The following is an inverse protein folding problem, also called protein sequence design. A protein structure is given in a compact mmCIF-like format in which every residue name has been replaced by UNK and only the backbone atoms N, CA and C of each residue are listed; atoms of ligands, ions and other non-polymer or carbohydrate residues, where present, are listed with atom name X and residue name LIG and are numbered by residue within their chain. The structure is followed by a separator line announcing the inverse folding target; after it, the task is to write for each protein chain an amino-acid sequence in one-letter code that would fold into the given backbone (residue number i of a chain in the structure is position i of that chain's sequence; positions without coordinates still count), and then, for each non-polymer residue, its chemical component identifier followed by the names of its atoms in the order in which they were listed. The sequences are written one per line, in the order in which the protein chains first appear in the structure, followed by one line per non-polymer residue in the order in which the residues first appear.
data_IF_963495221551
#
_entry.id   IF_963495221551
#
_cell.length_a   1.000
_cell.length_b   1.000
_cell.length_c   1.000
_cell.angle_alpha   90.00
_cell.angle_beta   90.00
_cell.angle_gamma   90.00
#
_symmetry.space_group_name_H-M   'P 1'
#
loop_
_entity.id
_entity.type
_entity.pdbx_description
1 polymer ?
#
# COMPACT_ATOMS: atom_id res chain seq x y z
N UNK A 1 20.09 -12.87 -12.40
CA UNK A 1 20.18 -14.88 -11.57
C UNK A 1 20.00 -15.16 -13.12
N UNK A 2 20.42 -16.27 -13.57
CA UNK A 2 20.51 -17.31 -14.23
C UNK A 2 19.36 -18.25 -13.80
N UNK A 3 18.24 -18.51 -14.80
CA UNK A 3 17.42 -19.27 -14.46
C UNK A 3 18.24 -21.35 -14.59
N UNK A 4 18.58 -21.80 -13.48
CA UNK A 4 19.18 -22.93 -13.37
C UNK A 4 18.51 -24.32 -14.19
N UNK A 5 17.01 -24.28 -14.12
CA UNK A 5 16.19 -24.91 -14.37
C UNK A 5 15.85 -24.95 -15.58
N UNK A 6 16.20 -23.57 -16.40
CA UNK A 6 15.80 -23.74 -17.51
C UNK A 6 14.24 -23.17 -17.95
N UNK A 7 14.31 -22.68 -18.82
CA UNK A 7 12.88 -22.07 -19.55
C UNK A 7 11.46 -23.28 -19.40
N UNK A 8 10.26 -22.28 -18.68
CA UNK A 8 9.29 -22.96 -18.38
C UNK A 8 7.99 -22.88 -19.46
N UNK A 9 7.50 -23.72 -19.86
CA UNK A 9 6.32 -23.25 -20.87
C UNK A 9 5.28 -23.59 -20.03
N UNK A 10 4.54 -22.43 -19.72
CA UNK A 10 3.27 -22.15 -19.41
C UNK A 10 2.19 -22.06 -20.51
N UNK A 11 1.32 -23.12 -19.73
CA UNK A 11 -0.09 -23.01 -20.96
C UNK A 11 -1.02 -22.18 -20.66
N UNK A 12 -1.08 -20.92 -20.89
CA UNK A 12 -2.29 -20.17 -20.20
C UNK A 12 -3.62 -20.67 -20.36
N UNK A 13 -4.21 -20.95 -21.96
CA UNK A 13 -5.34 -21.15 -22.29
C UNK A 13 -6.09 -22.41 -21.53
N UNK A 14 -5.36 -23.33 -20.46
CA UNK A 14 -5.00 -24.28 -19.73
C UNK A 14 -5.55 -24.47 -18.29
N UNK A 15 -5.16 -22.74 -17.76
CA UNK A 15 -5.26 -22.06 -16.34
C UNK A 15 -6.06 -21.46 -16.39
N UNK A 16 -6.56 -20.83 -17.79
CA UNK A 16 -7.73 -19.92 -17.65
C UNK A 16 -8.82 -20.72 -17.47
N UNK A 17 -8.73 -22.14 -17.74
CA UNK A 17 -10.10 -22.77 -17.82
C UNK A 17 -10.42 -23.57 -16.36
N UNK A 18 -9.45 -23.35 -15.66
CA UNK A 18 -8.90 -23.94 -14.43
C UNK A 18 -9.40 -23.36 -13.22
N UNK A 19 -8.32 -21.74 -13.37
CA UNK A 19 -8.53 -20.32 -12.17
C UNK A 19 -10.36 -20.44 -12.16
N UNK A 20 -10.60 -19.66 -11.15
CA UNK A 20 -11.61 -19.30 -10.58
C UNK A 20 -11.83 -18.03 -11.09
N UNK A 21 -10.89 -17.11 -11.33
CA UNK A 21 -10.89 -15.83 -11.59
C UNK A 21 -9.57 -15.45 -12.13
N UNK A 22 -8.71 -14.32 -13.17
CA UNK A 22 -7.73 -13.53 -13.25
C UNK A 22 -7.46 -13.22 -12.46
N UNK A 23 -7.75 -12.76 -11.09
CA UNK A 23 -7.32 -12.39 -10.05
C UNK A 23 -6.38 -13.17 -9.47
N UNK A 24 -7.23 -14.47 -9.46
CA UNK A 24 -5.90 -15.79 -9.03
C UNK A 24 -4.05 -15.98 -9.12
N UNK A 25 -4.40 -14.79 -10.43
CA UNK A 25 -2.73 -15.29 -10.87
C UNK A 25 -2.75 -13.41 -11.15
N UNK A 26 -3.38 -13.02 -11.42
CA UNK A 26 -3.01 -11.16 -11.85
C UNK A 26 -3.91 -10.93 -10.81
N UNK A 27 -3.06 -10.80 -9.15
CA UNK A 27 -3.17 -9.84 -7.99
C UNK A 27 -3.03 -8.08 -8.67
N UNK A 28 -2.37 -7.81 -9.50
CA UNK A 28 -2.70 -6.49 -9.87
C UNK A 28 -3.58 -5.67 -9.81
N UNK A 29 -4.63 -6.32 -10.89
CA UNK A 29 -6.09 -6.06 -11.37
C UNK A 29 -6.54 -5.55 -10.20
N UNK A 30 -6.69 -6.04 -8.91
CA UNK A 30 -7.05 -5.52 -7.85
C UNK A 30 -7.13 -4.19 -7.35
N UNK A 31 -5.19 -3.41 -7.81
CA UNK A 31 -4.86 -2.51 -7.87
C UNK A 31 -5.19 -1.40 -9.34
N UNK A 32 -6.31 -1.86 -9.42
CA UNK A 32 -6.84 -0.42 -10.95
C UNK A 32 -6.01 -0.93 -12.02
N UNK A 33 -4.93 -1.92 -12.24
CA UNK A 33 -4.54 -2.48 -13.60
C UNK A 33 -5.67 -2.64 -14.55
N UNK A 34 -5.29 -1.97 -15.62
CA UNK A 34 -6.96 -1.79 -16.84
C UNK A 34 -6.63 -3.58 -17.48
N UNK A 35 -5.36 -3.97 -17.78
CA UNK A 35 -5.14 -5.18 -18.51
C UNK A 35 -4.28 -6.24 -17.25
N UNK A 36 -3.96 -7.38 -17.65
CA UNK A 36 -3.16 -8.45 -17.00
C UNK A 36 -1.81 -8.31 -17.34
N UNK A 37 -1.08 -7.83 -16.82
CA UNK A 37 0.43 -7.79 -16.74
C UNK A 37 1.34 -8.79 -16.49
N UNK A 38 2.57 -8.86 -17.48
CA UNK A 38 3.46 -10.01 -16.93
C UNK A 38 4.02 -10.46 -15.53
N UNK A 39 4.45 -11.47 -15.12
CA UNK A 39 4.75 -11.26 -13.51
C UNK A 39 6.16 -10.75 -13.40
N UNK A 40 7.15 -10.38 -14.87
CA UNK A 40 8.22 -10.31 -14.65
C UNK A 40 8.48 -8.49 -14.98
N UNK A 41 7.63 -7.64 -15.33
CA UNK A 41 7.31 -6.76 -14.74
C UNK A 41 7.40 -6.16 -13.36
N UNK A 42 7.05 -6.57 -12.82
CA UNK A 42 7.38 -6.38 -11.28
C UNK A 42 8.12 -7.42 -10.38
N UNK A 43 7.80 -8.55 -10.35
CA UNK A 43 8.98 -9.81 -10.40
C UNK A 43 10.37 -10.36 -10.88
N UNK A 44 11.47 -9.28 -10.22
CA UNK A 44 12.59 -9.66 -10.83
C UNK A 44 12.97 -8.71 -11.58
N UNK A 45 12.31 -7.01 -11.01
CA UNK A 45 12.96 -6.17 -11.36
C UNK A 45 13.81 -5.83 -10.64
N UNK A 46 15.19 -5.17 -11.20
CA UNK A 46 16.26 -4.54 -10.30
C UNK A 46 15.58 -3.50 -9.75
N UNK A 47 15.86 -3.33 -8.60
CA UNK A 47 15.28 -2.33 -7.66
C UNK A 47 16.07 -1.73 -7.51
N UNK A 48 17.09 -0.77 -8.09
CA UNK A 48 18.04 0.26 -7.96
C UNK A 48 17.99 1.35 -7.99
N UNK A 49 19.23 2.52 -7.34
CA UNK A 49 18.86 3.64 -7.28
C UNK A 49 18.24 4.00 -8.91
N UNK A 50 18.52 3.66 -10.01
CA UNK A 50 18.14 4.33 -11.36
C UNK A 50 16.60 3.86 -11.58
N UNK A 51 16.24 2.47 -10.91
CA UNK A 51 14.81 2.45 -10.91
C UNK A 51 14.17 3.19 -10.13
N UNK A 52 14.72 3.51 -8.91
CA UNK A 52 13.90 4.72 -8.45
C UNK A 52 13.39 5.66 -9.22
N UNK A 53 14.38 6.43 -9.66
CA UNK A 53 14.75 7.45 -10.22
C UNK A 53 13.79 7.44 -11.80
N UNK A 54 14.05 6.63 -11.82
CA UNK A 54 13.08 6.55 -13.18
C UNK A 54 11.52 6.12 -13.58
N UNK A 55 11.24 4.63 -12.64
CA UNK A 55 9.75 3.97 -12.76
C UNK A 55 8.86 5.07 -12.30
N UNK A 56 8.71 5.92 -12.33
CA UNK A 56 7.78 6.87 -11.54
C UNK A 56 7.32 7.63 -12.82
N UNK A 57 8.27 7.55 -14.03
CA UNK A 57 8.24 8.07 -15.26
C UNK A 57 7.44 6.85 -16.24
N UNK A 58 6.95 5.69 -15.95
CA UNK A 58 7.41 3.88 -16.48
C UNK A 58 5.91 3.91 -16.07
N UNK A 59 5.11 4.24 -15.70
CA UNK A 59 3.79 4.08 -14.85
C UNK A 59 2.81 5.05 -14.70
N UNK A 60 1.56 4.50 -14.83
CA UNK A 60 -0.19 5.75 -14.74
C UNK A 60 0.21 6.10 -12.78
N UNK A 61 -0.24 7.22 -12.44
CA UNK A 61 -0.47 7.33 -11.20
C UNK A 61 -1.56 6.86 -10.53
N UNK A 62 -2.39 5.75 -10.90
CA UNK A 62 -3.02 4.59 -10.29
C UNK A 62 -2.47 3.51 -10.30
N UNK A 63 -1.67 3.40 -10.98
CA UNK A 63 -0.60 2.08 -11.01
C UNK A 63 0.63 1.95 -10.22
N UNK A 64 0.61 3.20 -9.16
CA UNK A 64 1.24 3.57 -8.14
C UNK A 64 0.83 2.51 -6.66
N UNK A 65 -0.40 2.42 -6.82
CA UNK A 65 -0.98 1.62 -5.52
C UNK A 65 -0.30 0.31 -6.02
N UNK A 66 -0.03 -0.71 -7.04
CA UNK A 66 -0.01 -1.78 -7.72
C UNK A 66 1.78 -2.07 -6.29
N UNK A 67 2.35 -0.70 -5.86
CA UNK A 67 3.45 -0.91 -5.16
C UNK A 67 3.78 -0.17 -4.28
N UNK A 68 3.21 1.17 -4.13
CA UNK A 68 2.99 1.89 -3.19
C UNK A 68 1.51 2.13 -2.38
N UNK A 69 0.94 1.04 -2.15
CA UNK A 69 -0.26 0.78 -1.56
C UNK A 69 -0.24 2.07 -0.21
N UNK A 70 -0.50 3.05 -0.56
CA UNK A 70 -0.80 3.90 0.48
C UNK A 70 -2.17 4.48 0.75
N UNK A 71 -3.17 3.81 0.92
CA UNK A 71 -4.47 4.08 1.28
C UNK A 71 -4.81 4.43 2.79
N UNK A 72 -4.69 5.52 3.29
CA UNK A 72 -4.37 6.16 4.51
C UNK A 72 -5.53 5.36 5.29
N UNK A 73 -5.80 4.54 5.85
CA UNK A 73 -6.40 4.37 6.85
C UNK A 73 -7.24 4.88 7.94
N UNK A 74 -8.39 4.53 8.19
CA UNK A 74 -8.89 5.46 9.33
C UNK A 74 -7.97 5.65 10.43
N UNK A 75 -7.79 6.84 10.49
CA UNK A 75 -7.00 7.76 12.02
C UNK A 75 -8.01 7.38 12.89
N UNK A 76 -7.38 7.00 13.92
CA UNK A 76 -7.84 7.41 15.07
C UNK A 76 -6.63 9.10 15.55
N UNK A 77 -7.48 9.92 15.66
CA UNK A 77 -7.00 11.02 16.16
C UNK A 77 -6.68 11.46 17.37
N UNK A 78 -6.80 10.14 18.42
CA UNK A 78 -6.69 10.66 19.34
C UNK A 78 -7.05 11.60 20.66
N UNK A 79 -8.93 11.62 20.09
CA UNK A 79 -9.78 12.68 20.79
C UNK A 79 -9.28 12.68 22.09
N UNK A 80 -9.97 11.24 22.91
CA UNK A 80 -9.65 11.14 23.93
C UNK A 80 -8.24 11.31 25.05
N UNK A 81 -7.28 11.66 24.17
CA UNK A 81 -5.87 12.09 24.75
C UNK A 81 -5.95 13.33 24.94
N UNK A 82 -6.60 14.17 23.70
CA UNK A 82 -6.35 15.59 23.55
C UNK A 82 -7.13 16.19 24.23
N UNK A 83 -8.40 15.94 24.40
CA UNK A 83 -9.57 16.96 25.26
C UNK A 83 -9.69 15.58 26.58
N UNK A 84 -9.66 14.83 27.06
CA UNK A 84 -9.56 14.35 28.01
C UNK A 84 -8.42 14.36 29.17
N UNK A 85 -7.05 14.12 28.23
CA UNK A 85 -5.86 13.82 28.72
C UNK A 85 -5.48 15.08 29.09
N UNK A 86 -5.11 15.83 28.03
CA UNK A 86 -4.59 17.24 27.51
C UNK A 86 -5.34 18.36 28.36
N UNK A 87 -6.69 18.40 27.98
CA UNK A 87 -7.30 19.50 28.40
C UNK A 87 -7.58 20.02 27.15
N UNK A 88 -7.52 19.91 25.91
CA UNK A 88 -7.71 20.72 24.45
C UNK A 88 -9.03 20.93 24.34
N UNK A 89 -9.33 22.09 23.98
CA UNK A 89 -10.64 22.42 23.41
C UNK A 89 -10.84 21.60 22.29
N UNK A 90 -11.98 21.29 21.72
CA UNK A 90 -12.64 21.55 20.43
C UNK A 90 -12.23 21.82 19.18
N UNK A 91 -12.08 23.36 19.40
CA UNK A 91 -11.67 24.50 18.59
C UNK A 91 -10.16 24.25 18.37
N UNK A 92 -9.39 23.64 19.57
CA UNK A 92 -7.91 23.56 19.11
C UNK A 92 -8.01 22.79 17.68
N UNK A 93 -8.75 22.12 17.28
CA UNK A 93 -8.16 20.95 16.00
C UNK A 93 -9.41 21.70 14.93
N UNK A 94 -10.70 21.80 15.47
CA UNK A 94 -11.54 22.00 14.45
C UNK A 94 -11.75 23.41 14.33
N UNK A 95 -12.96 24.17 13.34
CA UNK A 95 -12.88 25.34 13.46
C UNK A 95 -13.77 25.91 14.53
N UNK A 96 -13.07 27.52 15.32
CA UNK A 96 -14.01 27.91 15.67
C UNK A 96 -15.13 28.71 15.77
N UNK A 97 -14.72 28.98 14.21
CA UNK A 97 -16.69 30.08 13.38
C UNK A 97 -17.63 28.75 13.58
N UNK A 98 -18.37 29.36 14.20
CA UNK A 98 -19.67 28.48 13.88
C UNK A 98 -20.78 29.15 12.68
N UNK A 99 -19.90 30.25 11.71
CA UNK A 99 -20.37 29.84 10.83
C UNK A 99 -20.12 28.97 9.29
N UNK A 100 -18.79 28.09 9.53
CA UNK A 100 -18.50 26.96 9.19
C UNK A 100 -18.76 25.35 9.59
N UNK A 101 -19.00 25.15 10.87
CA UNK A 101 -19.54 24.05 11.47
C UNK A 101 -20.34 24.81 12.35
N UNK A 102 -21.86 24.64 13.01
CA UNK A 102 -22.07 24.43 14.14
C UNK A 102 -21.57 23.76 15.26
N UNK A 103 -21.45 22.60 14.86
CA UNK A 103 -20.86 21.56 15.53
C UNK A 103 -19.61 20.82 15.25
N UNK A 104 -18.36 20.46 15.47
CA UNK A 104 -17.51 19.91 15.26
C UNK A 104 -17.57 18.35 14.70
N UNK A 105 -17.60 18.49 12.99
CA UNK A 105 -17.88 17.38 12.56
C UNK A 105 -16.76 16.73 11.74
N UNK A 106 -16.99 15.86 10.39
CA UNK A 106 -16.20 15.45 9.94
C UNK A 106 -15.65 16.03 8.93
N UNK A 107 -13.91 16.54 8.84
CA UNK A 107 -13.49 17.25 7.88
C UNK A 107 -13.66 16.64 6.34
N UNK A 108 -13.80 15.81 6.18
CA UNK A 108 -14.04 15.14 5.23
C UNK A 108 -15.90 15.34 4.44
N UNK A 109 -16.40 15.92 5.10
CA UNK A 109 -17.73 16.53 4.99
C UNK A 109 -17.69 17.56 3.74
N UNK A 110 -16.68 18.66 4.19
CA UNK A 110 -16.63 19.50 3.33
C UNK A 110 -14.91 19.66 2.46
N UNK A 111 -14.01 19.20 3.07
CA UNK A 111 -12.88 19.28 2.49
C UNK A 111 -12.37 17.47 1.54
N UNK A 112 -12.19 18.03 -0.08
CA UNK A 112 -12.00 16.79 -0.38
C UNK A 112 -10.63 16.19 0.04
N UNK A 113 -10.94 14.97 -0.35
CA UNK A 113 -9.90 13.71 -0.04
C UNK A 113 -9.11 13.51 -1.97
N UNK A 114 -8.10 12.66 -0.91
CA UNK A 114 -7.36 12.17 -2.39
C UNK A 114 -6.10 12.58 -2.85
N UNK A 115 -5.76 13.77 -2.00
CA UNK A 115 -4.65 14.69 -2.82
C UNK A 115 -3.47 14.37 -1.58
N UNK A 116 -2.44 14.23 -2.15
CA UNK A 116 -1.21 14.28 -0.45
C UNK A 116 -1.16 15.68 -0.37
N UNK A 117 -0.48 15.69 0.98
CA UNK A 117 -0.18 17.43 1.38
C UNK A 117 0.42 17.76 0.49
N UNK A 118 0.28 19.06 -0.12
CA UNK A 118 0.62 20.07 -0.93
C UNK A 118 1.22 20.93 -0.79
N UNK A 119 1.11 21.75 0.73
CA UNK A 119 1.33 22.93 1.47
C UNK A 119 0.91 23.88 0.76
N UNK A 120 0.34 23.86 -0.34
CA UNK A 120 -0.21 24.78 -1.01
C UNK A 120 -0.86 26.18 -0.23
N UNK A 121 -0.33 27.24 -0.41
CA UNK A 121 -0.73 29.02 0.38
C UNK A 121 -2.67 28.37 0.11
N UNK A 122 -2.77 29.18 1.33
CA UNK A 122 -4.60 29.24 1.60
C UNK A 122 -4.93 30.35 0.88
N UNK A 123 -5.70 30.00 -0.01
CA UNK A 123 -6.86 30.57 -0.58
C UNK A 123 -8.20 30.94 -0.04
N UNK A 124 -7.97 32.53 -0.26
CA UNK A 124 -9.54 32.68 0.43
C UNK A 124 -10.95 32.66 -0.27
N UNK A 125 -11.69 31.53 0.29
CA UNK A 125 -12.78 31.33 -0.44
C UNK A 125 -12.54 29.72 -0.62
N UNK A 126 -11.73 29.50 -1.09
CA UNK A 126 -11.30 27.97 -1.67
C UNK A 126 -11.13 27.60 -0.59
N UNK A 127 -11.80 26.43 0.26
CA UNK A 127 -11.49 25.23 1.38
C UNK A 127 -10.14 24.20 0.53
N UNK A 128 -9.04 24.03 1.62
CA UNK A 128 -7.91 23.40 0.93
C UNK A 128 -8.13 21.62 0.77
N UNK A 129 -7.40 21.28 0.61
CA UNK A 129 -7.36 19.64 0.40
C UNK A 129 -7.73 19.14 2.06
N UNK A 130 -8.50 18.37 2.35
CA UNK A 130 -8.82 17.55 3.24
C UNK A 130 -7.11 16.75 3.95
N UNK A 131 -6.34 16.65 3.13
CA UNK A 131 -4.90 16.49 3.69
C UNK A 131 -4.09 17.74 4.25
N UNK A 132 -4.23 18.60 3.39
CA UNK A 132 -3.50 20.04 3.69
C UNK A 132 -4.23 21.04 4.77
N UNK A 133 -5.47 20.58 5.04
CA UNK A 133 -6.70 21.42 6.55
C UNK A 133 -6.09 20.44 7.38
N UNK A 134 -5.64 19.00 7.78
CA UNK A 134 -5.73 18.49 8.82
C UNK A 134 -3.91 18.84 9.62
N UNK A 135 -3.09 18.64 7.80
CA UNK A 135 -1.85 18.74 8.53
C UNK A 135 -1.25 19.91 9.11
N UNK A 136 -1.91 20.91 8.65
CA UNK A 136 -1.74 22.57 8.84
C UNK A 136 -2.41 22.39 10.84
N UNK A 137 -3.79 22.10 10.72
CA UNK A 137 -4.25 21.69 12.53
C UNK A 137 -3.07 21.13 13.46
N UNK A 138 -1.85 20.00 13.02
CA UNK A 138 -1.60 19.22 13.60
C UNK A 138 0.12 19.85 13.95
N UNK A 139 0.27 19.96 12.28
CA UNK A 139 1.82 21.37 12.88
C UNK A 139 1.74 22.05 13.80
N UNK A 140 0.72 22.42 14.13
CA UNK A 140 0.97 23.83 14.75
C UNK A 140 0.91 23.79 16.53
N UNK A 141 0.93 22.52 16.34
CA UNK A 141 1.35 21.73 18.31
C UNK A 141 2.49 20.77 18.37
N UNK A 142 2.37 19.86 16.96
CA UNK A 142 3.62 18.94 16.86
C UNK A 142 4.39 19.56 16.01
N UNK A 143 5.03 20.92 15.88
CA UNK A 143 6.26 20.80 15.21
C UNK A 143 7.59 20.51 15.45
N UNK A 144 7.80 19.85 16.63
CA UNK A 144 8.68 19.09 16.55
C UNK A 144 8.76 17.78 16.26
N UNK A 145 7.69 17.15 15.74
CA UNK A 145 7.77 15.88 14.77
C UNK A 145 8.03 16.23 13.19
N UNK A 146 7.39 17.06 13.04
CA UNK A 146 7.48 17.78 11.50
C UNK A 146 9.46 18.64 11.38
N UNK A 147 9.82 18.91 12.42
CA UNK A 147 11.26 19.53 12.31
C UNK A 147 12.18 18.74 12.35
N UNK A 148 12.20 17.74 13.24
CA UNK A 148 12.84 16.46 13.44
C UNK A 148 12.58 15.60 11.64
N UNK A 149 12.43 16.15 10.83
CA UNK A 149 12.00 15.49 9.83
C UNK A 149 11.86 14.06 10.11
N UNK A 150 10.58 13.88 10.68
CA UNK A 150 10.03 12.51 11.01
C UNK A 150 9.33 11.92 9.57
N UNK A 151 10.49 11.30 8.78
CA UNK A 151 10.01 10.90 7.34
C UNK A 151 9.05 9.62 7.50
N UNK A 152 9.01 9.39 8.64
CA UNK A 152 7.42 8.73 8.64
C UNK A 152 6.08 8.73 9.12
N UNK A 153 5.34 9.45 8.11
CA UNK A 153 3.82 8.93 8.28
C UNK A 153 3.08 8.58 9.64
N UNK A 154 3.78 7.56 9.36
CA UNK A 154 3.45 6.36 10.75
C UNK A 154 3.56 6.84 12.57
N UNK A 155 3.80 7.91 12.38
CA UNK A 155 3.88 9.04 13.67
C UNK A 155 2.41 9.41 13.66
N UNK A 156 1.60 9.84 12.97
CA UNK A 156 0.07 9.91 13.12
C UNK A 156 -0.75 8.97 12.09
N UNK A 157 -0.23 8.45 10.67
CA UNK A 157 -1.05 7.32 10.58
C UNK A 157 -0.65 5.97 10.84
N UNK A 158 -1.17 5.64 11.99
CA UNK A 158 -1.05 4.17 12.17
C UNK A 158 -2.34 3.54 12.17
N UNK A 159 -2.43 2.46 12.20
CA UNK A 159 -3.29 1.34 12.13
C UNK A 159 -3.82 1.01 13.36
N UNK A 160 -4.91 1.52 14.26
CA UNK A 160 -5.32 0.15 15.22
C UNK A 160 -6.24 -1.51 14.96
N UNK A 161 -5.56 -1.95 15.04
CA UNK A 161 -6.26 -3.10 14.70
C UNK A 161 -6.98 -3.91 16.09
N UNK A 162 -7.87 -4.22 16.57
CA UNK A 162 -8.61 -4.62 17.78
C UNK A 162 -7.62 -5.99 18.12
N UNK A 163 -7.74 -5.88 20.03
CA UNK A 163 -6.56 -7.01 20.36
C UNK A 163 -7.37 -8.34 20.34
N UNK A 164 -8.29 -8.89 19.50
CA UNK A 164 -8.97 -10.29 19.69
C UNK A 164 -8.36 -11.07 18.07
N UNK A 165 -7.67 -11.19 17.74
CA UNK A 165 -7.47 -12.14 16.42
C UNK A 165 -6.22 -12.37 15.95
N UNK A 166 -6.38 -13.82 16.12
CA UNK A 166 -5.20 -14.37 16.44
C UNK A 166 -4.14 -14.96 15.65
N UNK A 167 -2.80 -14.63 15.44
CA UNK A 167 -2.20 -14.70 14.70
C UNK A 167 -1.52 -15.68 13.09
N UNK A 168 -2.26 -16.45 13.39
CA UNK A 168 -2.88 -17.74 11.86
C UNK A 168 -3.58 -17.99 11.04
N UNK A 169 -4.41 -16.43 10.81
CA UNK A 169 -5.47 -16.29 9.60
C UNK A 169 -5.13 -15.63 8.51
N UNK A 170 -3.88 -14.97 8.67
CA UNK A 170 -2.96 -13.83 7.91
C UNK A 170 -2.81 -14.22 6.47
N UNK A 171 -3.65 -14.19 5.98
CA UNK A 171 -3.19 -14.25 4.19
C UNK A 171 -3.52 -13.23 4.04
N UNK A 172 -2.04 -12.51 3.90
CA UNK A 172 -2.08 -10.87 3.50
C UNK A 172 -3.13 -9.99 3.13
N UNK A 173 -3.49 -9.69 4.46
CA UNK A 173 -4.68 -8.52 4.34
C UNK A 173 -3.72 -7.54 5.51
N UNK A 174 -3.93 -6.30 4.48
CA UNK A 174 -2.97 -4.80 5.07
C UNK A 174 -1.87 -4.35 4.09
N UNK A 175 -1.83 -4.62 2.21
CA UNK A 175 -1.06 -3.52 2.05
C UNK A 175 -1.61 -2.22 2.89
N UNK A 176 -2.63 -1.65 3.34
CA UNK A 176 -3.18 -0.34 2.96
C UNK A 176 -2.50 0.28 4.10
N UNK A 177 -1.31 0.19 4.72
CA UNK A 177 -0.93 1.24 5.65
C UNK A 177 0.78 0.82 5.92
N UNK A 178 1.85 0.63 4.50
CA UNK A 178 3.00 0.82 3.95
C UNK A 178 3.68 2.31 4.79
N UNK A 179 4.18 2.05 5.59
CA UNK A 179 4.92 3.24 5.69
C UNK A 179 6.44 3.50 4.91
N UNK A 180 6.50 4.72 4.23
CA UNK A 180 7.77 5.17 3.74
C UNK A 180 8.96 4.05 3.16
N UNK A 181 9.43 4.53 5.07
CA UNK A 181 10.44 3.17 5.75
C UNK A 181 10.62 1.85 5.52
N UNK A 182 9.42 1.30 5.32
CA UNK A 182 8.58 -0.20 4.83
C UNK A 182 9.36 0.06 4.03
N UNK A 183 9.84 0.48 2.48
CA UNK A 183 10.28 0.07 1.54
C UNK A 183 11.71 0.87 1.36
N UNK A 184 11.26 2.11 1.73
CA UNK A 184 12.69 2.80 1.56
C UNK A 184 13.94 2.79 2.36
N UNK A 185 13.80 2.19 3.37
CA UNK A 185 15.08 1.44 4.44
C UNK A 185 15.49 0.22 4.29
N UNK A 186 14.65 -0.84 3.76
CA UNK A 186 14.80 -2.11 3.54
C UNK A 186 15.85 -2.60 2.52
N UNK A 187 16.94 -3.68 3.02
CA UNK A 187 17.42 -4.02 1.53
C UNK A 187 16.32 -4.44 0.62
N UNK A 188 16.18 -4.11 -0.34
CA UNK A 188 16.17 -4.48 -1.71
C UNK A 188 15.64 -5.76 -2.41
N UNK A 189 16.11 -6.90 -1.80
CA UNK A 189 15.62 -8.35 -2.17
C UNK A 189 14.61 -8.68 -0.88
N UNK A 190 14.17 -8.08 0.21
CA UNK A 190 12.88 -8.03 0.54
C UNK A 190 11.63 -7.41 0.12
N UNK A 191 11.70 -6.47 -0.72
CA UNK A 191 10.27 -5.90 -1.36
C UNK A 191 9.61 -6.72 -1.85
N UNK A 192 10.21 -7.60 -3.24
CA UNK A 192 9.49 -8.11 -3.92
C UNK A 192 9.72 -9.10 -4.08
N UNK A 193 9.51 -10.06 -3.85
CA UNK A 193 9.52 -11.76 -4.55
C UNK A 193 10.36 -11.81 -6.00
N UNK A 194 11.75 -12.55 -5.59
CA UNK A 194 12.36 -12.13 -7.41
C UNK A 194 11.81 -13.22 -8.11
N UNK A 195 11.81 -13.35 -9.58
CA UNK A 195 11.35 -13.65 -10.69
C UNK A 195 11.02 -15.50 -9.80
N UNK A 196 12.17 -15.89 -9.60
CA UNK A 196 11.83 -17.20 -9.57
C UNK A 196 10.86 -17.87 -7.81
N UNK A 197 11.55 -16.95 -6.86
CA UNK A 197 10.40 -17.03 -5.87
C UNK A 197 9.06 -16.57 -6.09
N UNK A 198 8.50 -15.80 -6.86
CA UNK A 198 7.30 -15.67 -7.32
C UNK A 198 6.54 -16.36 -8.06
N UNK A 199 6.85 -16.55 -8.66
CA UNK A 199 6.66 -18.27 -9.99
C UNK A 199 6.72 -19.54 -9.24
N UNK A 200 7.46 -19.83 -8.35
CA UNK A 200 7.34 -21.20 -7.50
C UNK A 200 6.01 -21.35 -6.42
N UNK A 201 5.97 -20.05 -5.84
CA UNK A 201 5.38 -19.02 -5.00
C UNK A 201 3.43 -19.50 -5.70
N UNK A 202 3.27 -19.19 -7.19
CA UNK A 202 2.33 -18.84 -7.14
C UNK A 202 1.59 -20.48 -7.98
N UNK A 203 2.76 -21.06 -8.78
CA UNK A 203 2.26 -22.12 -9.41
C UNK A 203 2.06 -23.32 -8.42
N UNK A 204 3.37 -23.14 -7.55
CA UNK A 204 3.09 -24.53 -6.50
C UNK A 204 2.19 -24.23 -5.46
N UNK A 205 2.18 -22.97 -5.03
CA UNK A 205 1.06 -22.55 -4.02
C UNK A 205 -0.32 -23.51 -4.70
N UNK A 206 -0.82 -22.63 -6.13
CA UNK A 206 -1.83 -23.17 -6.69
C UNK A 206 -2.35 -24.68 -6.38
N UNK A 207 -0.84 -25.22 -6.79
CA UNK A 207 -1.18 -26.95 -7.22
C UNK A 207 -0.65 -27.70 -5.91
N UNK A 208 -0.57 -27.15 -4.88
CA UNK A 208 -0.37 -27.56 -3.62
C UNK A 208 -1.74 -27.68 -2.96
N UNK A 209 -2.60 -26.32 -2.77
CA UNK A 209 -3.96 -26.26 -2.58
C UNK A 209 -4.64 -27.05 -3.03
N UNK A 210 -4.80 -26.93 -4.78
CA UNK A 210 -5.75 -27.85 -5.40
C UNK A 210 -5.52 -29.91 -5.23
N UNK A 211 -4.12 -30.02 -4.32
CA UNK A 211 -3.72 -30.92 -4.47
C UNK A 211 -3.30 -31.98 -5.94
N UNK A 212 -3.40 -30.86 -7.19
CA UNK A 212 -3.43 -31.09 -8.54
C UNK A 212 -1.60 -30.55 -9.06
N UNK A 213 -0.90 -31.46 -9.94
CA UNK A 213 -0.33 -31.25 -10.65
C UNK A 213 1.30 -31.19 -10.21
N UNK A 214 2.52 -30.76 -10.69
CA UNK A 214 4.17 -30.70 -10.17
C UNK A 214 3.83 -29.57 -9.32
N UNK A 215 4.19 -30.03 -7.87
CA UNK A 215 3.90 -29.24 -6.57
C UNK A 215 5.19 -28.98 -5.49
N UNK A 216 6.21 -30.25 -6.06
CA UNK A 216 7.10 -30.35 -5.20
C UNK A 216 8.35 -30.04 -5.88
N UNK A 217 9.48 -29.76 -4.82
CA UNK A 217 10.75 -29.98 -5.79
C UNK A 217 11.53 -31.01 -5.91
N UNK A 218 10.75 -32.00 -6.44
CA UNK A 218 11.00 -33.31 -7.08
C UNK A 218 10.45 -33.55 -8.46
N UNK A 219 9.60 -32.48 -8.69
CA UNK A 219 8.73 -32.13 -9.99
C UNK A 219 9.48 -31.43 -10.91
N UNK A 220 10.42 -30.48 -10.47
CA UNK A 220 11.41 -29.74 -11.33
C UNK A 220 11.34 -29.99 -12.99
N UNK A 221 11.63 -31.30 -13.53
CA UNK A 221 11.56 -31.46 -14.91
C UNK A 221 10.17 -31.45 -15.59
N UNK A 222 9.04 -31.38 -15.12
CA UNK A 222 7.85 -31.17 -15.19
C UNK A 222 7.28 -29.76 -15.60
N UNK A 223 8.19 -28.89 -14.69
CA UNK A 223 7.90 -27.35 -15.20
C UNK A 223 9.00 -26.75 -16.16
N UNK A 224 10.54 -27.11 -15.52
CA UNK A 224 11.26 -26.75 -15.98
C UNK A 224 11.45 -28.03 -17.63
N UNK A 225 12.19 -27.00 -19.07
CA UNK A 225 12.45 -28.13 -19.67
C UNK A 225 14.19 -28.03 -19.50
N UNK A 226 14.71 -28.89 -19.91
CA UNK A 226 16.13 -29.20 -20.19
C UNK A 226 17.22 -28.46 -21.24
#
# INVERSE_FOLDING_TARGET
MINTGGPVVFEHGKHEKWAESCLSCHHELVYGAEKPMACNQCHGVTVNETFVAEHVTSFSEESCIVCHHYVPGSQDWGHAMHSESLGLDCTSCHHADTSIEETPSNCADCHEAGKAPSRAKFVEGEPPSLADAVHSKCISCHEEWFAKKARGCVQCHFDKAPASVEPGERLHKNMETQTCSACHEQKIDKLLPNRMQAHHASCMGCHTARNAGPRTQQDCAQCHMK
#
